data_IF_971845546307
#
_entry.id   IF_971845546307
#
_cell.length_a   1.000
_cell.length_b   1.000
_cell.length_c   1.000
_cell.angle_alpha   90.00
_cell.angle_beta   90.00
_cell.angle_gamma   90.00
#
_symmetry.space_group_name_H-M   'P 1'
#
loop_
_entity.id
_entity.type
_entity.pdbx_description
1 polymer ?
#
# COMPACT_ATOMS: atom_id res chain seq x y z
N UNK A 1 16.21 56.18 -1.13
CA UNK A 1 16.66 55.00 -1.15
C UNK A 1 15.96 54.26 -1.16
N UNK A 2 15.12 53.42 -1.54
CA UNK A 2 13.88 52.10 -0.94
C UNK A 2 13.08 51.75 -1.71
N UNK A 3 14.06 50.54 -2.93
CA UNK A 3 13.13 49.92 -3.32
C UNK A 3 13.82 48.69 -3.79
N UNK A 4 13.90 47.52 -2.84
CA UNK A 4 14.74 45.96 -2.97
C UNK A 4 14.27 45.05 -2.23
N UNK A 5 13.47 44.77 -1.39
CA UNK A 5 12.78 43.91 -0.74
C UNK A 5 11.40 43.02 -0.95
N UNK A 6 10.77 43.19 -2.29
CA UNK A 6 9.26 42.66 -2.61
C UNK A 6 9.08 41.67 -3.13
N UNK A 7 10.66 40.81 -3.67
CA UNK A 7 10.78 39.95 -4.74
C UNK A 7 10.78 38.51 -4.25
N UNK A 8 11.27 38.29 -3.22
CA UNK A 8 11.93 37.32 -2.76
C UNK A 8 10.77 36.30 -1.89
N UNK A 9 10.14 36.43 -1.84
CA UNK A 9 8.50 36.17 -0.53
C UNK A 9 7.62 35.24 -1.76
N UNK A 10 7.61 35.89 -2.76
CA UNK A 10 6.62 35.07 -4.10
C UNK A 10 7.36 33.84 -4.76
N UNK A 11 8.18 33.56 -4.93
CA UNK A 11 9.12 32.29 -5.09
C UNK A 11 8.88 31.10 -4.21
N UNK A 12 8.67 31.09 -2.64
CA UNK A 12 8.90 30.10 -2.07
C UNK A 12 7.51 29.79 -1.55
N UNK A 13 6.65 30.15 -1.65
CA UNK A 13 5.16 30.49 -1.88
C UNK A 13 4.59 29.13 -3.24
N UNK A 14 5.64 29.30 -4.48
CA UNK A 14 4.86 28.49 -5.66
C UNK A 14 5.64 27.46 -5.32
N UNK A 15 6.81 26.54 -4.77
CA UNK A 15 6.97 25.34 -4.67
C UNK A 15 6.71 24.51 -3.80
N UNK A 16 5.53 24.74 -2.34
CA UNK A 16 5.13 23.95 -1.73
C UNK A 16 3.83 23.49 -2.61
N UNK A 17 3.43 24.47 -3.11
CA UNK A 17 1.88 24.50 -3.96
C UNK A 17 1.76 23.24 -4.95
N UNK A 18 2.93 22.90 -5.70
CA UNK A 18 2.96 22.13 -6.65
C UNK A 18 3.90 20.71 -6.41
N UNK A 19 4.36 20.52 -5.22
CA UNK A 19 4.01 19.24 -4.26
C UNK A 19 3.19 18.75 -3.66
N UNK A 20 2.26 19.18 -3.26
CA UNK A 20 1.22 18.68 -2.33
C UNK A 20 0.40 18.67 -3.85
N UNK A 21 -0.21 19.16 -5.01
CA UNK A 21 -0.69 18.67 -6.08
C UNK A 21 -0.31 17.74 -6.37
N UNK A 22 1.03 17.12 -6.95
CA UNK A 22 1.59 16.00 -7.58
C UNK A 22 1.17 15.06 -6.58
N UNK A 23 1.19 14.83 -4.95
CA UNK A 23 1.30 13.76 -3.99
C UNK A 23 -0.25 13.54 -3.68
N UNK A 24 -1.57 14.29 -4.20
CA UNK A 24 -2.57 14.19 -3.83
C UNK A 24 -2.99 13.23 -5.33
N UNK A 25 -2.67 13.77 -6.51
CA UNK A 25 -2.24 12.70 -7.48
C UNK A 25 -2.10 11.76 -7.77
N UNK A 26 -1.28 11.34 -6.84
CA UNK A 26 -0.43 9.80 -6.73
C UNK A 26 -1.02 9.30 -6.20
N UNK A 27 -1.71 9.19 -4.96
CA UNK A 27 -2.73 8.23 -4.15
C UNK A 27 -3.90 8.20 -4.63
N UNK A 28 -4.60 9.25 -5.64
CA UNK A 28 -5.98 9.26 -5.98
C UNK A 28 -5.67 8.09 -7.31
N UNK A 29 -5.01 8.21 -7.68
CA UNK A 29 -4.12 6.94 -9.22
C UNK A 29 -3.94 5.53 -8.42
N UNK A 30 -3.46 5.79 -7.35
CA UNK A 30 -3.96 4.30 -6.50
C UNK A 30 -4.77 3.55 -5.85
N UNK A 31 -5.85 4.65 -5.68
CA UNK A 31 -6.83 4.23 -4.98
C UNK A 31 -7.85 3.43 -6.87
N UNK A 32 -7.91 4.59 -7.64
CA UNK A 32 -8.08 3.88 -8.94
C UNK A 32 -7.93 2.83 -9.77
N UNK A 33 -6.49 2.87 -9.09
CA UNK A 33 -5.87 1.35 -9.54
C UNK A 33 -6.19 0.27 -9.04
N UNK A 34 -6.42 0.45 -7.64
CA UNK A 34 -7.37 -0.89 -6.80
C UNK A 34 -8.48 -0.66 -7.06
N UNK A 35 -9.31 -0.09 -7.15
CA UNK A 35 -10.68 0.13 -7.65
C UNK A 35 -10.84 -0.66 -9.05
N UNK A 36 -10.17 -0.75 -10.17
CA UNK A 36 -10.49 -1.26 -11.35
C UNK A 36 -9.87 -2.78 -10.95
N UNK A 37 -8.70 -3.41 -10.35
CA UNK A 37 -8.66 -4.82 -9.39
C UNK A 37 -9.89 -5.54 -9.34
N UNK A 38 -11.24 -4.81 -8.92
CA UNK A 38 -11.97 -5.68 -8.75
C UNK A 38 -12.94 -5.94 -9.71
N UNK A 39 -12.76 -5.02 -10.85
CA UNK A 39 -13.65 -5.83 -12.15
C UNK A 39 -12.96 -7.39 -12.52
N UNK A 40 -11.76 -8.01 -12.01
CA UNK A 40 -11.17 -9.14 -12.17
C UNK A 40 -11.33 -9.85 -11.49
N UNK A 41 -12.11 -11.20 -11.59
CA UNK A 41 -11.81 -12.57 -10.95
C UNK A 41 -11.10 -13.15 -10.83
N UNK A 42 -10.43 -13.28 -9.24
CA UNK A 42 -9.57 -13.58 -8.79
C UNK A 42 -10.17 -14.78 -7.34
N UNK A 43 -9.17 -15.95 -7.67
CA UNK A 43 -9.09 -17.29 -6.90
C UNK A 43 -8.10 -16.63 -5.74
N UNK A 44 -8.56 -16.80 -4.66
CA UNK A 44 -7.50 -17.02 -3.18
C UNK A 44 -6.50 -17.98 -3.33
N UNK A 45 -5.52 -18.10 -3.57
CA UNK A 45 -4.61 -18.95 -3.04
C UNK A 45 -3.03 -18.34 -2.78
N UNK A 46 -2.93 -18.53 -1.54
CA UNK A 46 -1.43 -18.48 -0.97
C UNK A 46 -0.38 -19.23 -0.97
N UNK A 47 -0.42 -20.12 -2.30
CA UNK A 47 0.73 -21.25 -2.55
C UNK A 47 1.70 -20.47 -3.11
N UNK A 48 3.43 -20.80 -3.05
CA UNK A 48 4.20 -20.18 -3.58
C UNK A 48 3.94 -20.74 -4.76
N UNK A 49 4.97 -19.81 -5.23
CA UNK A 49 4.65 -19.52 -7.43
C UNK A 49 6.42 -19.05 -7.42
N UNK A 50 6.94 -19.98 -8.48
CA UNK A 50 8.19 -19.55 -8.91
C UNK A 50 7.74 -18.58 -9.72
N UNK A 51 8.45 -16.98 -9.72
CA UNK A 51 7.69 -16.12 -10.98
C UNK A 51 9.06 -15.43 -11.17
N UNK A 52 9.27 -14.61 -12.18
CA UNK A 52 9.90 -13.56 -12.76
C UNK A 52 10.33 -12.81 -11.94
N UNK A 53 11.90 -12.19 -11.84
CA UNK A 53 11.87 -11.30 -11.36
C UNK A 53 13.05 -10.36 -12.27
N UNK A 54 12.80 -9.02 -12.91
CA UNK A 54 11.86 -8.13 -11.69
C UNK A 54 10.44 -8.38 -12.60
N UNK A 55 9.25 -7.48 -11.44
CA UNK A 55 7.97 -7.50 -12.67
C UNK A 55 7.46 -8.44 -12.31
N UNK A 56 7.44 -9.79 -11.65
CA UNK A 56 7.16 -11.19 -11.28
C UNK A 56 5.94 -10.97 -11.01
N UNK A 57 4.96 -11.48 -11.09
CA UNK A 57 3.18 -12.00 -11.04
C UNK A 57 3.01 -13.31 -10.65
N UNK A 58 2.10 -13.98 -10.16
CA UNK A 58 1.31 -15.08 -10.43
C UNK A 58 0.32 -15.04 -10.91
N UNK A 59 -0.12 -16.48 -11.81
CA UNK A 59 -1.43 -16.01 -12.64
C UNK A 59 -2.57 -15.26 -11.88
N UNK A 60 -3.12 -14.50 -13.17
CA UNK A 60 -3.71 -13.87 -12.77
C UNK A 60 -5.13 -13.68 -12.43
N UNK A 61 -5.53 -14.75 -12.61
CA UNK A 61 -6.61 -15.06 -11.96
C UNK A 61 -6.53 -16.23 -10.59
N UNK A 62 -5.03 -15.54 -9.51
CA UNK A 62 -5.17 -15.64 -8.31
C UNK A 62 -4.44 -14.99 -7.81
N UNK A 63 -4.68 -14.65 -6.59
CA UNK A 63 -3.97 -13.73 -5.64
C UNK A 63 -4.33 -14.06 -4.37
N UNK A 64 -3.44 -13.11 -2.94
CA UNK A 64 -3.78 -13.42 -1.78
C UNK A 64 -4.17 -11.29 -1.52
N UNK A 65 -4.56 -11.22 -0.73
CA UNK A 65 -4.70 -9.85 0.14
C UNK A 65 -3.31 -8.62 -0.58
N UNK A 66 -1.83 -9.25 -0.80
CA UNK A 66 -0.68 -8.58 -0.39
C UNK A 66 -0.75 -8.29 -2.32
N UNK A 67 -1.19 -9.21 -2.99
CA UNK A 67 -1.09 -9.18 -4.79
C UNK A 67 -1.88 -7.67 -5.14
N UNK A 68 -2.98 -7.56 -4.49
CA UNK A 68 -4.32 -6.54 -4.85
C UNK A 68 -3.02 -5.27 -4.57
N UNK A 69 -1.91 -5.28 -3.24
CA UNK A 69 -1.24 -4.21 -3.45
C UNK A 69 -0.47 -4.35 -4.39
N UNK A 70 0.47 -5.11 -4.34
CA UNK A 70 1.54 -5.31 -5.38
C UNK A 70 0.54 -4.73 -6.87
N UNK A 71 -0.07 -5.31 -7.15
CA UNK A 71 -1.34 -5.28 -8.42
C UNK A 71 -1.33 -3.71 -8.54
N UNK A 72 -2.19 -3.14 -7.71
CA UNK A 72 -2.50 -1.33 -7.69
C UNK A 72 -0.95 -0.50 -7.76
N UNK A 73 0.26 -0.98 -7.16
CA UNK A 73 1.51 -0.59 -7.82
C UNK A 73 2.00 -0.48 -8.75
N UNK A 74 1.77 -1.80 -9.32
CA UNK A 74 2.37 -1.89 -10.92
C UNK A 74 1.58 -1.28 -11.73
N UNK A 75 0.57 -0.69 -11.69
CA UNK A 75 -0.58 0.05 -13.05
C UNK A 75 0.38 1.36 -12.53
N UNK A 76 0.14 1.83 -11.60
CA UNK A 76 1.44 3.33 -11.39
C UNK A 76 2.97 3.13 -11.67
N UNK A 77 3.62 2.02 -12.20
CA UNK A 77 4.96 1.51 -12.26
C UNK A 77 6.02 1.58 -11.06
N UNK A 78 5.41 1.12 -10.17
CA UNK A 78 5.74 0.52 -9.10
C UNK A 78 5.99 -1.03 -8.80
N UNK A 79 7.34 -1.45 -8.98
CA UNK A 79 7.53 -2.88 -8.70
C UNK A 79 8.16 -2.90 -7.50
N UNK A 80 6.83 -3.72 -6.62
CA UNK A 80 7.06 -3.48 -5.38
C UNK A 80 7.50 -5.37 -4.87
N UNK A 81 8.00 -6.12 -6.04
CA UNK A 81 8.67 -7.31 -5.78
C UNK A 81 10.14 -6.41 -5.96
N UNK A 82 10.47 -5.92 -7.00
CA UNK A 82 11.72 -5.33 -6.72
C UNK A 82 12.02 -4.54 -5.29
N UNK A 83 11.26 -3.46 -4.98
CA UNK A 83 11.82 -2.50 -4.59
C UNK A 83 11.81 -3.51 -2.90
N UNK A 84 11.05 -4.55 -2.34
CA UNK A 84 10.94 -4.78 -0.97
C UNK A 84 12.52 -5.84 -1.09
N UNK A 85 12.68 -6.73 -2.26
CA UNK A 85 13.81 -7.27 -2.43
C UNK A 85 14.68 -7.01 -2.27
N UNK A 86 15.67 -5.76 -2.81
CA UNK A 86 16.41 -4.95 -2.94
C UNK A 86 16.98 -4.57 -1.70
N UNK A 87 15.56 -3.97 -0.71
CA UNK A 87 15.94 -3.61 0.86
C UNK A 87 15.98 -4.79 1.87
N UNK A 88 15.24 -6.00 1.16
CA UNK A 88 15.80 -6.95 2.31
C UNK A 88 17.26 -7.18 2.00
N UNK A 89 17.53 -7.12 0.62
CA UNK A 89 19.46 -7.62 1.02
C UNK A 89 19.95 -7.32 1.21
N UNK A 90 19.67 -5.63 1.60
CA UNK A 90 20.55 -5.28 2.31
C UNK A 90 20.02 -4.74 3.70
N UNK A 91 18.97 -5.41 4.12
CA UNK A 91 18.84 -4.80 5.42
C UNK A 91 17.84 -6.23 5.50
N UNK A 92 18.44 -7.34 5.86
CA UNK A 92 17.51 -8.54 6.17
C UNK A 92 17.13 -9.13 7.75
N UNK A 93 18.20 -8.26 8.54
CA UNK A 93 18.10 -7.85 9.50
C UNK A 93 16.48 -7.49 10.26
N UNK A 94 16.64 -6.48 10.34
CA UNK A 94 15.23 -5.07 10.24
C UNK A 94 13.67 -6.04 9.50
N UNK A 95 13.94 -7.64 8.39
CA UNK A 95 12.70 -7.66 8.62
C UNK A 95 12.29 -9.44 9.99
N UNK A 96 11.02 -9.53 9.29
CA UNK A 96 10.54 -10.64 10.41
C UNK A 96 11.22 -11.91 9.34
N UNK A 97 11.45 -12.75 10.90
CA UNK A 97 12.30 -14.42 10.64
C UNK A 97 11.09 -15.49 11.27
N UNK A 98 9.37 -15.27 10.95
CA UNK A 98 8.47 -15.55 11.53
C UNK A 98 8.70 -17.25 10.17
N UNK A 99 9.28 -17.20 9.08
CA UNK A 99 9.31 -18.56 8.31
C UNK A 99 10.28 -19.55 8.06
N UNK A 100 11.30 -18.81 8.84
CA UNK A 100 12.59 -19.22 9.32
C UNK A 100 13.34 -19.17 8.13
N UNK A 101 13.35 -18.41 6.94
CA UNK A 101 14.10 -17.98 5.76
C UNK A 101 15.24 -17.50 6.53
N UNK A 102 16.35 -17.54 5.84
CA UNK A 102 18.07 -17.52 6.13
C UNK A 102 18.43 -16.32 5.03
N UNK A 103 17.63 -15.81 4.01
CA UNK A 103 18.12 -14.96 3.05
C UNK A 103 16.69 -14.69 2.24
N UNK A 104 16.99 -13.45 1.83
CA UNK A 104 15.76 -13.11 1.17
C UNK A 104 15.03 -14.11 -0.23
N UNK A 105 14.01 -14.04 -0.57
CA UNK A 105 13.36 -14.71 -1.37
C UNK A 105 12.18 -13.80 -2.31
N UNK A 106 12.95 -13.62 -3.27
CA UNK A 106 12.37 -12.67 -5.19
C UNK A 106 11.03 -12.80 -4.85
N UNK A 107 10.42 -14.35 -4.58
CA UNK A 107 9.02 -15.28 -4.84
C UNK A 107 8.57 -14.80 -4.11
N UNK A 108 8.59 -14.37 -2.87
CA UNK A 108 7.55 -14.44 -1.73
C UNK A 108 7.81 -13.54 -1.34
N UNK A 109 8.88 -12.42 -0.99
CA UNK A 109 8.80 -11.74 0.61
C UNK A 109 7.95 -10.66 0.09
N UNK A 110 7.88 -10.38 -0.62
CA UNK A 110 6.42 -9.08 -1.43
C UNK A 110 4.93 -9.45 -0.76
N UNK A 111 5.27 -11.12 -1.06
CA UNK A 111 3.88 -10.92 -0.56
C UNK A 111 3.16 -11.99 0.82
N UNK A 112 4.27 -11.01 1.56
CA UNK A 112 4.01 -11.36 3.01
C UNK A 112 4.21 -10.26 3.73
N UNK A 113 2.58 -10.00 4.16
CA UNK A 113 1.84 -8.70 5.21
C UNK A 113 3.06 -8.09 6.29
N UNK A 114 3.49 -8.73 6.94
CA UNK A 114 4.61 -8.04 7.99
C UNK A 114 5.97 -8.01 7.18
N UNK A 115 6.21 -8.07 6.04
CA UNK A 115 7.53 -7.82 5.07
C UNK A 115 7.33 -6.37 4.33
N UNK A 116 5.88 -6.15 3.74
CA UNK A 116 5.41 -5.19 3.70
C UNK A 116 5.33 -3.96 4.26
N UNK A 117 4.97 -4.02 5.81
CA UNK A 117 4.81 -3.47 6.90
C UNK A 117 6.20 -2.88 7.55
N UNK A 118 6.94 -3.60 7.05
CA UNK A 118 8.96 -2.83 7.38
C UNK A 118 8.84 -2.65 6.00
N UNK A 119 8.70 -2.56 5.01
CA UNK A 119 9.00 -1.97 3.98
C UNK A 119 8.71 -0.37 3.68
N UNK A 120 7.01 -0.34 3.64
CA UNK A 120 6.25 0.80 4.08
C UNK A 120 6.67 2.14 5.42
N UNK A 121 6.95 1.24 6.13
CA UNK A 121 7.88 1.88 7.44
C UNK A 121 9.09 2.77 7.29
N UNK A 122 9.95 1.75 6.43
CA UNK A 122 11.36 2.85 6.08
C UNK A 122 11.23 3.90 5.00
N UNK A 123 10.28 3.17 3.88
CA UNK A 123 10.37 4.17 2.85
C UNK A 123 9.32 5.19 2.16
N UNK A 124 8.04 5.00 3.06
CA UNK A 124 7.11 5.41 3.47
C UNK A 124 6.27 6.70 4.76
N UNK A 125 5.14 6.93 4.46
CA UNK A 125 4.95 7.91 5.75
C UNK A 125 3.90 7.10 6.88
N UNK A 126 4.48 6.57 7.58
CA UNK A 126 3.85 6.10 8.96
C UNK A 126 2.97 6.64 9.10
N UNK A 127 1.67 6.70 9.61
CA UNK A 127 0.36 7.28 9.89
C UNK A 127 0.28 6.94 11.29
N UNK A 128 -0.62 7.60 12.08
CA UNK A 128 -1.55 7.33 13.28
C UNK A 128 -2.62 6.41 13.14
N UNK A 129 -2.43 5.40 13.92
CA UNK A 129 -3.50 4.39 13.66
C UNK A 129 -4.23 5.19 14.92
N UNK A 130 -5.67 5.45 14.43
CA UNK A 130 -6.85 5.88 15.28
C UNK A 130 -8.13 5.09 14.64
N UNK A 131 -8.74 5.58 15.94
CA UNK A 131 -10.74 5.19 15.42
C UNK A 131 -11.30 6.47 14.96
N UNK A 132 -10.95 7.11 14.21
CA UNK A 132 -10.95 8.24 13.39
C UNK A 132 -11.06 8.05 11.82
N UNK A 133 -12.51 7.63 11.55
CA UNK A 133 -12.34 7.57 9.82
C UNK A 133 -12.04 8.76 8.66
N UNK A 134 -11.81 9.91 9.19
CA UNK A 134 -11.26 10.89 8.76
C UNK A 134 -9.72 11.12 8.52
N UNK A 135 -9.40 10.40 9.41
CA UNK A 135 -7.60 9.75 9.40
C UNK A 135 -6.99 8.99 7.96
N UNK A 136 -8.14 8.24 7.87
CA UNK A 136 -7.83 7.16 7.03
C UNK A 136 -8.39 8.04 4.89
N UNK A 137 -7.38 7.90 4.25
CA UNK A 137 -7.57 8.88 3.41
C UNK A 137 -7.55 8.01 1.72
N UNK A 138 -8.05 8.05 0.72
CA UNK A 138 -7.72 6.92 -0.49
C UNK A 138 -6.40 7.31 -0.47
N UNK A 139 -6.26 5.84 -1.42
CA UNK A 139 -4.59 5.55 -1.34
C UNK A 139 -3.64 5.38 -0.15
N UNK A 140 -4.32 5.44 0.91
CA UNK A 140 -3.62 4.65 2.07
C UNK A 140 -3.52 3.13 2.13
N UNK A 141 -2.66 2.62 3.01
CA UNK A 141 -2.44 1.35 2.94
C UNK A 141 -2.58 0.80 4.45
N UNK A 142 -3.52 0.10 4.59
CA UNK A 142 -3.77 -0.66 6.32
C UNK A 142 -3.82 -1.79 6.31
N UNK A 143 -3.48 -2.16 7.60
CA UNK A 143 -3.02 -3.32 7.51
C UNK A 143 -3.41 -3.70 9.22
N UNK A 144 -4.02 -4.98 9.10
CA UNK A 144 -5.04 -5.57 9.88
C UNK A 144 -4.44 -6.88 11.27
N UNK A 145 -4.65 -7.34 12.05
CA UNK A 145 -4.85 -8.44 12.55
C UNK A 145 -5.97 -9.06 13.13
N UNK A 146 -6.31 -10.15 11.92
CA UNK A 146 -7.78 -11.02 12.12
C UNK A 146 -7.68 -12.09 12.85
N UNK A 147 -7.31 -11.85 14.13
CA UNK A 147 -7.05 -12.74 14.90
C UNK A 147 -5.72 -13.80 15.14
N UNK A 148 -4.88 -14.34 16.62
CA UNK A 148 -3.83 -14.77 16.32
C UNK A 148 -2.79 -14.20 15.44
N UNK A 149 -1.95 -14.92 14.23
CA UNK A 149 -0.84 -14.58 13.45
C UNK A 149 -1.69 -13.88 12.71
N UNK A 150 -2.65 -14.05 12.09
CA UNK A 150 -2.87 -13.91 11.10
C UNK A 150 -3.02 -12.28 10.41
N UNK A 151 -1.96 -11.63 9.79
CA UNK A 151 -2.14 -10.78 9.01
C UNK A 151 -2.41 -10.15 7.57
N UNK A 152 -3.37 -8.89 7.57
CA UNK A 152 -4.33 -9.09 6.26
C UNK A 152 -3.60 -7.49 6.40
N UNK A 153 -4.06 -7.35 4.64
CA UNK A 153 -3.66 -5.70 3.93
C UNK A 153 -4.87 -5.66 2.72
N UNK A 154 -4.44 -3.69 2.78
CA UNK A 154 -5.45 -3.61 1.94
C UNK A 154 -5.36 -2.22 1.37
N UNK A 155 -6.21 -1.17 0.29
CA UNK A 155 -6.24 0.30 0.08
C UNK A 155 -7.60 0.72 0.50
N UNK A 156 -7.02 1.58 1.24
CA UNK A 156 -8.48 2.91 1.24
C UNK A 156 -8.51 3.91 -0.09
N UNK A 157 -10.05 3.41 -0.52
CA UNK A 157 -10.43 3.80 -2.13
C UNK A 157 -11.11 4.90 -1.76
N UNK A 158 -11.13 6.07 -3.00
CA UNK A 158 -12.50 7.38 -3.16
C UNK A 158 -13.29 6.51 -2.90
N UNK A 159 -14.16 5.73 -2.62
CA UNK A 159 -15.75 5.20 -2.49
C UNK A 159 -16.24 5.18 -0.92
N UNK A 160 -17.32 6.12 -0.86
CA UNK A 160 -17.58 6.11 1.15
C UNK A 160 -18.64 4.91 1.06
N UNK A 161 -18.89 4.67 2.72
CA UNK A 161 -19.39 3.59 3.01
C UNK A 161 -21.37 3.86 2.76
N UNK A 162 -21.61 3.13 3.00
CA UNK A 162 -23.90 3.58 2.69
C UNK A 162 -23.59 4.76 3.50
N UNK A 163 -22.99 4.89 4.87
CA UNK A 163 -23.44 5.92 5.85
C UNK A 163 -22.89 6.92 5.43
N UNK A 164 -21.42 7.00 4.16
CA UNK A 164 -20.93 8.44 3.98
C UNK A 164 -20.12 8.47 4.88
N UNK A 165 -19.61 7.90 6.51
CA UNK A 165 -18.64 8.08 6.93
C UNK A 165 -17.15 7.92 7.41
N UNK A 166 -16.96 6.51 6.65
CA UNK A 166 -15.68 5.83 6.22
C UNK A 166 -15.38 6.14 4.37
N UNK A 167 -14.26 5.56 3.98
CA UNK A 167 -14.09 5.13 3.12
C UNK A 167 -13.94 3.49 2.79
N UNK A 168 -14.07 2.91 1.41
CA UNK A 168 -14.48 1.57 1.58
C UNK A 168 -13.11 0.88 1.39
N UNK A 169 -12.54 -0.11 1.40
CA UNK A 169 -11.02 -0.64 1.45
C UNK A 169 -11.42 -2.11 -0.10
N UNK A 170 -10.12 -1.81 -1.10
CA UNK A 170 -9.58 -3.10 -1.81
C UNK A 170 -9.10 -3.64 -0.93
N UNK A 171 -9.01 -4.95 -1.10
CA UNK A 171 -8.47 -6.17 -0.29
C UNK A 171 -9.39 -8.17 -0.66
N UNK A 172 -8.38 -8.61 -0.61
CA UNK A 172 -8.79 -10.09 -0.70
C UNK A 172 -8.78 -10.69 0.89
N UNK A 173 -9.69 -11.18 1.25
CA UNK A 173 -9.52 -12.13 2.10
C UNK A 173 -10.04 -13.47 2.60
N UNK A 174 -10.28 -13.96 1.02
CA UNK A 174 -10.88 -15.12 0.21
C UNK A 174 -11.89 -15.22 -0.63
N UNK A 175 -12.34 -14.07 -1.14
CA UNK A 175 -13.78 -13.82 -1.71
C UNK A 175 -13.14 -13.59 -2.89
N UNK A 176 -12.12 -13.59 -3.53
CA UNK A 176 -11.36 -12.33 -4.21
C UNK A 176 -11.12 -10.80 -4.05
N UNK A 177 -10.68 -10.24 -5.06
CA UNK A 177 -10.58 -8.36 -4.40
C UNK A 177 -12.03 -7.91 -4.81
N UNK A 178 -12.23 -7.49 -3.30
CA UNK A 178 -13.42 -6.88 -2.79
C UNK A 178 -12.88 -5.55 -2.82
N UNK A 179 -14.38 -4.77 -2.59
CA UNK A 179 -14.49 -3.19 -2.27
C UNK A 179 -15.82 -3.58 -1.02
N UNK A 180 -15.24 -3.56 0.38
CA UNK A 180 -15.51 -3.76 1.10
C UNK A 180 -15.96 -2.68 2.65
N UNK A 181 -16.50 -2.12 2.87
CA UNK A 181 -16.67 -2.06 4.27
C UNK A 181 -15.68 -2.19 5.44
N UNK A 182 -14.37 -2.26 5.17
CA UNK A 182 -13.90 -3.02 6.13
C UNK A 182 -12.74 -2.49 7.24
N UNK A 183 -12.91 -1.03 6.88
CA UNK A 183 -11.87 -0.36 7.79
C UNK A 183 -11.86 -0.51 9.39
N UNK A 184 -13.08 -0.84 10.11
CA UNK A 184 -12.71 -1.02 11.58
C UNK A 184 -13.35 -2.34 11.91
N UNK A 185 -13.71 -3.74 10.62
CA UNK A 185 -13.92 -4.75 11.26
C UNK A 185 -12.76 -5.46 11.91
N UNK A 186 -11.75 -5.19 11.93
CA UNK A 186 -10.58 -5.68 12.88
C UNK A 186 -9.54 -5.09 12.88
N UNK A 187 -8.41 -5.42 14.02
CA UNK A 187 -7.73 -4.66 14.78
C UNK A 187 -6.84 -4.08 13.65
N UNK A 188 -6.35 -2.74 13.20
CA UNK A 188 -5.80 -2.44 12.88
C UNK A 188 -4.72 -2.76 13.36
N UNK A 189 -3.08 -2.45 12.88
CA UNK A 189 -1.94 -2.72 13.15
C UNK A 189 -0.78 -1.96 12.13
N UNK A 190 -1.28 -1.21 11.15
CA UNK A 190 -0.50 -0.84 10.59
C UNK A 190 -1.11 0.52 9.46
N UNK A 191 -0.73 1.29 9.44
CA UNK A 191 -1.56 2.64 8.31
C UNK A 191 -0.33 3.53 7.97
N UNK A 192 -0.14 3.25 6.27
CA UNK A 192 1.10 4.00 5.36
C UNK A 192 0.55 4.71 4.65
N UNK A 193 1.73 5.43 3.99
CA UNK A 193 1.20 6.33 2.80
C UNK A 193 2.72 5.86 2.35
N UNK A 194 3.20 5.36 0.96
CA UNK A 194 4.01 5.06 0.07
C UNK A 194 3.97 5.89 -1.57
N UNK A 195 5.26 6.23 -1.91
CA UNK A 195 5.46 6.65 -3.06
C UNK A 195 6.72 7.15 -3.46
N UNK A 196 6.78 6.35 -4.39
CA UNK A 196 8.24 6.28 -4.73
C UNK A 196 8.84 7.82 -5.63
#
# INVERSE_FOLDING_TARGET
MLKFKAILVVGLLFGFITCSICQTDFYGKLSDAALELTNQHVEYDPAYFVINYPNGDIPANKGVCTDVVIRAYRKLGIDLQKEVHEDMKVNFDKYPKTWGLLKPDKNIDHRRVPNLMVFFARHGSVKPITNHAEDFLPGDIVCWNLGGEVTHIGIVVNKKSSDGKSYLVVHNIGRGQMLEDFLFESKIIGHYRYQK
#
